data_IF_735194517674
#
_entry.id   IF_735194517674
#
_cell.length_a   1.000
_cell.length_b   1.000
_cell.length_c   1.000
_cell.angle_alpha   90.00
_cell.angle_beta   90.00
_cell.angle_gamma   90.00
#
_symmetry.space_group_name_H-M   'P 1'
#
loop_
_entity.id
_entity.type
_entity.pdbx_description
1 polymer ?
#
# COMPACT_ATOMS: atom_id res chain seq x y z
N UNK A 1 -1.63 30.23 -4.28
CA UNK A 1 -2.68 28.88 -4.36
C UNK A 1 -3.17 28.42 -6.02
N UNK A 2 -3.71 29.23 -6.78
CA UNK A 2 -3.71 29.22 -8.17
C UNK A 2 -2.32 29.02 -9.02
N UNK A 3 -1.09 29.23 -8.79
CA UNK A 3 -0.22 28.79 -9.66
C UNK A 3 -0.14 27.23 -8.89
N UNK A 4 -0.40 26.83 -7.61
CA UNK A 4 0.36 25.52 -7.33
C UNK A 4 -0.98 24.62 -8.40
N UNK A 5 -2.07 24.84 -8.02
CA UNK A 5 -3.26 23.54 -8.98
C UNK A 5 -3.06 23.75 -10.45
N UNK A 6 -2.46 25.22 -11.14
CA UNK A 6 -1.80 24.89 -12.75
C UNK A 6 -0.82 24.15 -12.26
N UNK A 7 -0.05 23.99 -11.71
CA UNK A 7 1.59 23.00 -11.34
C UNK A 7 1.15 21.99 -11.73
N UNK A 8 0.16 21.59 -10.79
CA UNK A 8 -0.36 19.96 -11.07
C UNK A 8 -0.84 19.40 -11.83
N UNK A 9 -1.94 20.23 -12.66
CA UNK A 9 -2.30 20.37 -13.43
C UNK A 9 -1.72 20.20 -14.46
N UNK A 10 -0.66 21.01 -15.15
CA UNK A 10 0.69 20.99 -15.79
C UNK A 10 1.37 19.33 -15.62
N UNK A 11 1.62 19.06 -14.93
CA UNK A 11 2.92 17.84 -13.86
C UNK A 11 1.66 16.65 -14.55
N UNK A 12 0.40 16.76 -14.13
CA UNK A 12 -0.84 15.46 -14.60
C UNK A 12 -0.91 15.03 -16.37
N UNK A 13 -0.28 16.23 -16.92
CA UNK A 13 -1.04 16.13 -18.37
C UNK A 13 0.84 15.54 -19.57
N UNK A 14 1.20 16.33 -18.40
CA UNK A 14 3.10 16.16 -18.96
C UNK A 14 2.65 14.36 -18.43
N UNK A 15 2.66 13.65 -17.59
CA UNK A 15 2.26 12.44 -17.13
C UNK A 15 1.82 11.65 -18.26
N UNK A 16 0.92 11.82 -18.40
CA UNK A 16 -0.15 11.30 -19.67
C UNK A 16 0.49 11.64 -20.87
N UNK A 17 0.85 12.32 -21.73
CA UNK A 17 1.53 12.71 -22.53
C UNK A 17 2.98 11.24 -22.80
N UNK A 18 3.97 11.36 -20.96
CA UNK A 18 4.76 10.37 -21.00
C UNK A 18 4.09 8.97 -21.22
N UNK A 19 3.27 8.44 -20.51
CA UNK A 19 2.66 7.65 -20.63
C UNK A 19 1.61 7.01 -22.46
N UNK A 20 1.76 8.43 -23.25
CA UNK A 20 0.86 8.22 -24.40
C UNK A 20 2.14 7.59 -25.56
N UNK A 21 3.18 8.44 -25.18
CA UNK A 21 4.62 7.63 -25.60
C UNK A 21 4.69 6.64 -25.35
N UNK A 22 4.64 5.66 -24.78
CA UNK A 22 4.70 4.23 -24.16
C UNK A 22 4.14 3.50 -24.48
N UNK A 23 2.43 3.82 -25.20
CA UNK A 23 1.39 3.04 -25.17
C UNK A 23 1.49 1.96 -26.20
N UNK A 24 2.16 1.64 -25.98
CA UNK A 24 2.36 0.33 -26.36
C UNK A 24 3.04 -0.93 -25.89
N UNK A 25 3.36 -0.71 -24.37
CA UNK A 25 3.61 -1.28 -23.44
C UNK A 25 2.76 -1.52 -22.31
N UNK A 26 1.43 -0.67 -22.68
CA UNK A 26 0.43 -0.92 -21.85
C UNK A 26 -0.75 -0.98 -22.81
N UNK A 27 -1.17 -1.74 -23.67
CA UNK A 27 -2.01 -2.28 -24.64
C UNK A 27 -1.77 -3.66 -24.86
N UNK A 28 -3.01 -4.68 -24.88
CA UNK A 28 -2.93 -6.12 -24.99
C UNK A 28 -2.36 -6.70 -26.20
N UNK A 29 -2.29 -6.07 -27.20
CA UNK A 29 -1.86 -6.03 -27.96
C UNK A 29 -1.03 -4.97 -29.11
N UNK A 30 0.46 -5.24 -29.27
CA UNK A 30 1.40 -3.75 -29.61
C UNK A 30 0.86 -3.57 -31.02
N UNK A 31 1.12 -4.46 -32.04
CA UNK A 31 0.80 -4.30 -33.52
C UNK A 31 -0.82 -4.36 -33.48
N UNK A 32 -1.78 -4.17 -33.04
CA UNK A 32 -2.98 -4.00 -33.29
C UNK A 32 -3.79 -3.04 -32.85
N UNK A 33 -3.61 -2.71 -31.45
CA UNK A 33 -4.49 -2.04 -30.83
C UNK A 33 -4.06 -0.55 -30.67
N UNK A 34 -4.99 0.64 -30.34
CA UNK A 34 -5.07 2.20 -30.63
C UNK A 34 -4.13 2.44 -32.20
N UNK A 35 -3.64 1.40 -32.89
CA UNK A 35 -2.80 2.11 -34.34
C UNK A 35 -3.96 2.96 -35.18
N UNK A 36 -5.10 2.55 -35.19
CA UNK A 36 -5.80 3.88 -36.11
C UNK A 36 -6.16 5.22 -35.54
N UNK A 37 -6.62 6.44 -36.06
CA UNK A 37 -6.87 6.96 -35.52
C UNK A 37 -8.29 7.22 -35.58
N UNK A 38 -8.97 7.22 -34.09
CA UNK A 38 -10.62 6.72 -33.68
C UNK A 38 -10.81 8.06 -32.97
N UNK A 39 -12.26 8.00 -32.95
CA UNK A 39 -12.47 8.94 -31.50
C UNK A 39 -11.92 8.59 -30.34
N UNK A 40 -12.01 7.27 -29.63
CA UNK A 40 -11.61 7.00 -28.25
C UNK A 40 -9.87 6.26 -28.96
N UNK A 41 -9.15 7.31 -28.35
CA UNK A 41 -7.68 7.22 -28.80
C UNK A 41 -7.74 6.54 -27.13
N UNK A 42 -6.01 6.10 -27.73
CA UNK A 42 -5.40 5.62 -25.89
C UNK A 42 -5.64 6.65 -25.05
N UNK A 43 -5.32 8.32 -25.06
CA UNK A 43 -5.16 9.29 -24.68
C UNK A 43 -6.46 9.45 -24.04
N UNK A 44 -7.67 9.80 -25.53
CA UNK A 44 -8.76 9.84 -24.90
C UNK A 44 -9.24 9.06 -23.78
N UNK A 45 -9.14 8.10 -24.22
CA UNK A 45 -10.09 6.74 -22.69
C UNK A 45 -9.00 7.07 -21.35
N UNK A 46 -7.54 7.43 -21.32
CA UNK A 46 -6.76 7.46 -20.37
C UNK A 46 -7.22 9.07 -19.23
N UNK A 47 -7.31 9.99 -20.08
CA UNK A 47 -8.18 11.35 -19.36
C UNK A 47 -9.85 10.92 -19.15
N UNK A 48 -10.59 10.42 -19.86
CA UNK A 48 -12.30 10.29 -19.73
C UNK A 48 -12.57 9.41 -18.74
N UNK A 49 -11.41 8.20 -18.32
CA UNK A 49 -11.79 7.31 -17.09
C UNK A 49 -11.02 8.50 -15.89
N UNK A 50 -9.66 9.38 -16.08
CA UNK A 50 -9.83 10.01 -14.67
C UNK A 50 -10.73 10.87 -14.30
N UNK A 51 -11.49 11.52 -15.05
CA UNK A 51 -12.44 12.42 -15.40
C UNK A 51 -13.84 11.99 -14.88
N UNK A 52 -14.34 10.91 -14.70
CA UNK A 52 -15.32 9.56 -14.35
C UNK A 52 -15.54 10.52 -12.82
N UNK A 53 -17.09 10.47 -12.46
CA UNK A 53 -17.22 11.25 -10.99
C UNK A 53 -18.17 10.23 -10.55
N UNK A 54 -18.25 8.64 -11.07
CA UNK A 54 -19.24 7.31 -10.49
C UNK A 54 -20.57 7.77 -10.75
N UNK A 55 -20.96 7.82 -11.69
CA UNK A 55 -22.20 8.06 -12.61
C UNK A 55 -22.20 6.96 -13.53
N UNK A 56 -23.50 6.93 -14.10
CA UNK A 56 -24.06 5.94 -15.05
C UNK A 56 -23.01 6.04 -16.21
N UNK A 57 -22.09 4.99 -16.89
CA UNK A 57 -21.06 4.87 -18.01
C UNK A 57 -21.81 6.13 -18.87
N UNK A 58 -22.91 6.20 -19.52
CA UNK A 58 -23.76 6.86 -20.52
C UNK A 58 -23.88 8.03 -20.51
N UNK A 59 -23.60 8.21 -18.73
CA UNK A 59 -23.92 9.97 -18.17
C UNK A 59 -22.08 10.33 -18.67
N UNK A 60 -21.24 9.53 -18.11
CA UNK A 60 -19.76 10.19 -18.18
C UNK A 60 -19.92 10.49 -19.97
N UNK A 61 -19.82 9.46 -20.87
CA UNK A 61 -19.50 9.80 -21.87
C UNK A 61 -20.15 10.58 -22.39
N UNK A 62 -21.56 11.02 -22.57
CA UNK A 62 -22.37 12.56 -22.51
C UNK A 62 -21.69 13.76 -22.07
N UNK A 63 -21.34 13.44 -21.07
CA UNK A 63 -20.24 14.93 -19.96
C UNK A 63 -19.38 14.73 -20.64
N UNK A 64 -18.57 14.19 -20.82
CA UNK A 64 -16.89 14.12 -21.56
C UNK A 64 -16.95 15.11 -22.90
N UNK A 65 -17.91 13.88 -24.00
CA UNK A 65 -17.99 14.55 -25.40
C UNK A 65 -19.43 15.63 -25.27
N UNK A 66 -19.49 16.45 -24.42
CA UNK A 66 -20.65 17.67 -24.20
C UNK A 66 -21.94 17.64 -24.91
N UNK A 67 -22.10 16.52 -24.20
CA UNK A 67 -23.33 16.04 -25.54
C UNK A 67 -23.16 15.96 -27.02
N UNK A 68 -21.94 15.93 -27.62
CA UNK A 68 -22.40 15.62 -29.06
C UNK A 68 -23.12 14.59 -29.50
N UNK A 69 -23.51 15.00 -30.44
CA UNK A 69 -24.24 14.14 -31.23
C UNK A 69 -22.99 12.57 -32.44
N UNK A 70 -21.77 12.71 -32.02
CA UNK A 70 -20.79 12.32 -32.47
C UNK A 70 -20.27 11.40 -31.80
N UNK A 71 -20.45 11.49 -30.16
CA UNK A 71 -20.03 10.74 -29.19
C UNK A 71 -20.05 9.01 -29.84
N UNK A 72 -19.56 8.46 -28.95
CA UNK A 72 -18.65 7.08 -28.94
C UNK A 72 -20.13 6.29 -28.01
N UNK A 73 -20.35 4.97 -28.34
CA UNK A 73 -21.24 4.32 -27.85
C UNK A 73 -20.96 3.93 -26.57
N UNK A 74 -21.22 3.17 -24.82
CA UNK A 74 -21.32 3.02 -24.53
C UNK A 74 -20.24 1.69 -24.47
N UNK A 75 -20.93 0.40 -25.29
CA UNK A 75 -20.24 -0.55 -25.82
C UNK A 75 -18.91 -0.12 -26.76
N UNK A 76 -18.64 0.66 -27.66
CA UNK A 76 -17.42 0.98 -27.77
C UNK A 76 -16.61 1.71 -26.97
N UNK A 77 -16.64 2.63 -25.83
CA UNK A 77 -15.76 2.65 -24.80
C UNK A 77 -15.01 1.42 -23.79
N UNK A 78 -16.46 0.14 -23.65
CA UNK A 78 -16.20 -0.55 -22.96
C UNK A 78 -14.99 -1.59 -23.64
N UNK A 79 -15.24 -2.08 -24.80
CA UNK A 79 -14.99 -2.65 -26.05
C UNK A 79 -13.16 -2.05 -26.00
N UNK A 80 -13.29 -0.67 -26.14
CA UNK A 80 -11.87 0.12 -26.32
C UNK A 80 -10.92 -0.11 -24.81
N UNK A 81 -11.47 0.35 -23.85
CA UNK A 81 -11.07 0.03 -22.48
C UNK A 81 -10.24 -1.24 -22.26
N UNK A 82 -11.07 -2.25 -22.59
CA UNK A 82 -10.37 -3.47 -22.07
C UNK A 82 -8.78 -4.06 -23.01
N UNK A 83 -8.63 -3.33 -24.19
CA UNK A 83 -7.83 -3.11 -24.96
C UNK A 83 -6.57 -2.06 -24.29
N UNK A 84 -6.88 -2.07 -23.03
CA UNK A 84 -5.65 -0.86 -22.18
C UNK A 84 -5.20 -1.96 -20.36
N UNK A 85 -3.98 -2.23 -20.87
CA UNK A 85 -3.71 -2.90 -19.36
C UNK A 85 -3.74 -2.17 -18.06
N UNK A 86 -4.31 -2.19 -16.92
CA UNK A 86 -4.29 -1.52 -15.61
C UNK A 86 -2.97 -0.92 -15.31
N UNK A 87 -2.14 -1.66 -15.55
CA UNK A 87 -0.03 -1.40 -15.40
C UNK A 87 -0.47 0.37 -15.90
N UNK A 88 -0.97 0.82 -17.05
CA UNK A 88 -0.67 2.13 -17.94
C UNK A 88 -1.32 3.10 -16.85
N UNK A 89 -2.59 3.00 -15.85
CA UNK A 89 -2.47 3.46 -14.60
C UNK A 89 -1.71 3.22 -13.44
N UNK A 90 -1.52 2.55 -13.02
CA UNK A 90 0.05 2.47 -12.16
C UNK A 90 0.93 2.91 -12.43
N UNK A 91 1.21 2.68 -13.99
CA UNK A 91 2.52 3.99 -14.17
C UNK A 91 1.71 5.27 -14.27
N UNK A 92 1.13 5.75 -14.89
CA UNK A 92 0.67 7.05 -14.40
C UNK A 92 0.70 7.27 -13.22
N UNK A 93 0.29 6.98 -12.07
CA UNK A 93 0.53 7.25 -10.56
C UNK A 93 1.52 7.51 -10.44
N UNK A 94 2.48 6.48 -10.23
CA UNK A 94 3.79 6.76 -9.93
C UNK A 94 4.51 7.66 -10.86
N UNK A 95 4.15 8.19 -11.95
CA UNK A 95 4.72 9.02 -12.76
C UNK A 95 4.51 10.24 -12.32
N UNK A 96 2.82 10.34 -12.30
CA UNK A 96 2.97 11.86 -11.70
C UNK A 96 3.04 12.52 -10.04
N UNK A 97 2.74 11.25 -9.55
CA UNK A 97 3.30 11.41 -7.64
C UNK A 97 5.39 11.76 -7.98
N UNK A 98 6.19 11.59 -8.88
CA UNK A 98 7.20 11.68 -8.70
C UNK A 98 7.55 13.08 -9.12
N UNK A 99 6.76 13.60 -10.36
CA UNK A 99 6.43 14.55 -11.12
C UNK A 99 6.37 16.21 -9.96
N UNK A 100 5.81 15.49 -9.18
CA UNK A 100 5.42 16.96 -7.80
C UNK A 100 6.53 16.93 -6.20
N UNK A 101 6.90 17.41 -6.64
CA UNK A 101 7.79 17.51 -4.99
C UNK A 101 6.80 17.43 -3.84
N UNK A 102 7.81 17.07 -3.19
CA UNK A 102 7.51 17.08 -1.29
C UNK A 102 8.02 18.54 -1.12
N UNK A 103 6.39 19.32 -0.98
CA UNK A 103 6.74 20.76 -0.22
C UNK A 103 6.44 20.68 1.62
N UNK A 104 5.66 19.84 1.45
CA UNK A 104 5.22 19.80 3.47
C UNK A 104 5.84 18.59 4.22
N UNK A 105 6.77 19.08 5.25
CA UNK A 105 7.46 17.80 6.28
C UNK A 105 6.98 18.60 7.16
N UNK A 106 6.60 17.32 8.09
CA UNK A 106 6.70 17.29 9.68
C UNK A 106 8.12 17.64 10.49
N UNK A 107 8.51 18.66 10.63
CA UNK A 107 9.98 18.75 11.43
C UNK A 107 11.13 18.32 10.71
N UNK A 108 11.13 18.28 8.87
CA UNK A 108 11.86 17.89 8.27
C UNK A 108 11.74 16.47 7.82
N UNK A 109 10.71 15.62 8.63
CA UNK A 109 10.19 14.73 8.30
C UNK A 109 9.20 14.10 7.74
N UNK A 110 8.89 12.93 6.17
CA UNK A 110 8.00 12.69 5.92
C UNK A 110 7.49 12.01 6.67
N UNK A 111 5.67 11.71 6.89
CA UNK A 111 5.03 11.41 7.33
C UNK A 111 4.18 9.96 6.70
N UNK A 112 4.49 8.85 6.44
CA UNK A 112 3.76 7.89 5.69
C UNK A 112 2.98 7.12 6.50
N UNK A 113 1.85 7.03 6.08
CA UNK A 113 0.83 6.13 6.81
C UNK A 113 0.14 5.44 6.37
N UNK A 114 0.70 3.74 6.38
CA UNK A 114 -0.11 2.84 5.53
C UNK A 114 -0.97 2.06 6.25
N UNK A 115 -1.79 1.95 4.92
CA UNK A 115 -3.61 1.23 5.76
C UNK A 115 -3.93 0.65 4.43
N UNK A 116 -4.36 -0.79 5.00
CA UNK A 116 -5.31 -1.43 3.82
C UNK A 116 -6.77 -1.22 3.66
N UNK A 117 -7.89 -1.63 2.59
CA UNK A 117 -9.28 -1.22 2.85
C UNK A 117 -9.85 -2.68 1.89
N UNK A 118 -11.40 -2.88 2.24
CA UNK A 118 -11.36 -3.61 0.87
C UNK A 118 -12.51 -2.65 -0.04
N UNK A 119 -12.32 -2.85 -1.19
CA UNK A 119 -12.93 -2.19 -2.54
C UNK A 119 -14.27 -2.79 -2.95
N UNK A 120 -15.13 -2.59 -2.61
CA UNK A 120 -16.35 -3.76 -3.54
C UNK A 120 -16.30 -3.36 -4.91
N UNK A 121 -16.70 -4.42 -5.96
CA UNK A 121 -16.61 -4.44 -7.08
C UNK A 121 -17.78 -4.91 -7.92
N UNK A 122 -17.85 -4.83 -9.12
CA UNK A 122 -19.13 -5.12 -9.90
C UNK A 122 -19.04 -7.07 -9.31
N UNK A 123 -20.40 -6.92 -9.06
CA UNK A 123 -20.23 -9.11 -8.74
C UNK A 123 -20.33 -9.42 -9.91
N UNK A 124 -19.49 -10.74 -9.32
CA UNK A 124 -19.20 -11.71 -10.99
C UNK A 124 -18.92 -13.00 -10.12
N UNK A 125 -19.89 -14.03 -9.92
CA UNK A 125 -18.79 -15.06 -9.19
C UNK A 125 -18.55 -16.45 -10.07
N UNK A 126 -18.06 -16.37 -10.81
CA UNK A 126 -16.87 -16.62 -11.54
C UNK A 126 -15.89 -16.22 -11.57
N UNK A 127 -15.54 -15.17 -10.89
CA UNK A 127 -14.04 -14.50 -10.50
C UNK A 127 -13.78 -15.07 -8.84
N UNK A 128 -13.73 -16.47 -8.84
CA UNK A 128 -13.08 -17.23 -7.53
C UNK A 128 -12.52 -16.25 -6.81
N UNK A 129 -11.34 -15.89 -6.99
CA UNK A 129 -9.92 -15.05 -6.14
C UNK A 129 -11.02 -13.91 -5.61
N UNK A 130 -11.73 -13.10 -5.89
CA UNK A 130 -12.75 -11.94 -5.28
C UNK A 130 -13.93 -12.30 -4.93
N UNK A 131 -14.66 -13.54 -5.54
CA UNK A 131 -16.08 -13.63 -4.87
C UNK A 131 -16.15 -14.15 -3.69
N UNK A 132 -17.30 -13.42 -2.78
CA UNK A 132 -17.83 -13.96 -1.43
C UNK A 132 -18.62 -14.13 -1.29
N UNK A 133 -19.43 -15.27 -0.38
CA UNK A 133 -20.82 -15.74 -0.67
C UNK A 133 -20.50 -16.62 0.97
N UNK A 134 -21.19 -15.98 2.36
CA UNK A 134 -21.27 -16.68 3.36
C UNK A 134 -22.34 -17.78 3.23
N UNK A 135 -23.00 -17.74 3.16
CA UNK A 135 -24.43 -18.92 2.66
C UNK A 135 -24.81 -19.03 1.43
N UNK A 136 -25.36 -20.40 0.95
CA UNK A 136 -25.41 -20.61 -0.15
C UNK A 136 -26.77 -19.47 -0.84
N UNK A 137 -27.83 -19.17 0.12
CA UNK A 137 -28.78 -18.47 -0.50
C UNK A 137 -28.81 -17.21 -0.36
N UNK A 138 -27.80 -16.47 0.05
CA UNK A 138 -27.48 -14.84 0.08
C UNK A 138 -26.95 -14.60 -0.99
N UNK A 139 -26.95 -13.33 -1.60
CA UNK A 139 -25.98 -12.65 -2.94
C UNK A 139 -25.16 -12.18 -2.06
N UNK A 140 -23.98 -12.90 -3.04
CA UNK A 140 -22.74 -12.76 -2.72
C UNK A 140 -22.34 -11.54 -3.39
N UNK A 141 -21.14 -11.05 -2.96
CA UNK A 141 -20.36 -10.14 -3.33
C UNK A 141 -18.80 -10.27 -3.90
N UNK A 142 -18.27 -9.27 -4.26
CA UNK A 142 -16.82 -9.47 -5.22
C UNK A 142 -15.93 -7.91 -4.39
N UNK A 143 -15.03 -8.40 -3.39
CA UNK A 143 -13.63 -7.52 -2.99
C UNK A 143 -12.54 -7.42 -3.77
N UNK A 144 -11.73 -6.53 -3.53
CA UNK A 144 -10.70 -6.25 -3.98
C UNK A 144 -10.18 -5.72 -2.47
N UNK A 145 -8.77 -6.08 -2.22
CA UNK A 145 -8.07 -5.35 -1.22
C UNK A 145 -7.58 -4.17 -1.54
N UNK A 146 -6.92 -3.04 -1.42
CA UNK A 146 -6.47 -2.12 -1.63
C UNK A 146 -5.20 -1.87 -0.13
N UNK A 147 -3.93 -1.52 -0.63
CA UNK A 147 -2.84 -1.32 0.48
C UNK A 147 -2.23 -0.10 -0.10
N UNK A 148 -2.45 1.14 0.71
CA UNK A 148 -2.03 2.32 -0.10
C UNK A 148 -0.91 2.88 1.41
N UNK A 149 -0.07 3.74 0.21
CA UNK A 149 1.07 4.69 1.06
C UNK A 149 0.52 5.64 1.02
N UNK A 150 0.16 6.74 2.22
CA UNK A 150 -0.50 8.15 2.01
C UNK A 150 0.79 9.57 2.50
N UNK A 151 1.37 9.96 2.21
CA UNK A 151 2.01 11.13 2.92
C UNK A 151 0.82 11.77 3.66
N UNK A 152 0.96 12.30 4.97
CA UNK A 152 0.27 13.08 5.97
C UNK A 152 0.22 14.20 5.44
N UNK A 153 1.40 14.97 5.42
CA UNK A 153 1.72 16.67 5.67
C UNK A 153 1.62 16.41 3.85
N UNK A 154 1.79 16.23 2.78
CA UNK A 154 1.59 16.76 1.65
C UNK A 154 0.26 15.94 1.26
N UNK A 155 -0.64 15.27 1.89
CA UNK A 155 -2.23 14.88 1.53
C UNK A 155 -2.43 14.53 0.21
N UNK A 156 -1.46 12.82 0.17
CA UNK A 156 -1.69 12.65 -0.95
C UNK A 156 -1.20 11.09 -1.18
N UNK A 157 -1.86 10.11 -1.86
CA UNK A 157 -1.46 8.69 -2.18
C UNK A 157 0.07 8.66 -2.72
N UNK A 158 1.23 7.62 -2.22
CA UNK A 158 2.62 7.47 -3.04
C UNK A 158 2.64 6.29 -3.60
N UNK A 159 2.19 5.98 -2.44
CA UNK A 159 1.95 3.88 -3.17
C UNK A 159 0.89 3.25 -3.08
N UNK A 160 0.32 2.44 -4.04
CA UNK A 160 -0.75 1.71 -3.77
C UNK A 160 0.17 0.19 -4.03
N UNK A 161 -0.79 -1.27 -3.70
CA UNK A 161 -0.69 -2.15 -4.03
C UNK A 161 -2.63 -3.26 -3.82
N UNK A 162 -2.80 -3.37 -4.95
CA UNK A 162 -4.00 -4.24 -5.19
C UNK A 162 -3.64 -5.70 -5.23
N UNK A 163 -4.88 -6.40 -4.20
CA UNK A 163 -4.62 -8.15 -4.04
C UNK A 163 -6.56 -8.43 -4.09
N UNK A 164 -6.36 -9.76 -5.28
CA UNK A 164 -7.37 -10.32 -5.20
C UNK A 164 -8.34 -10.77 -3.26
N UNK A 165 -9.39 -10.21 -3.11
CA UNK A 165 -9.61 -10.42 -1.71
C UNK A 165 -9.41 -11.29 -1.00
N UNK A 166 -9.33 -12.74 -1.53
CA UNK A 166 -9.09 -14.23 -0.95
C UNK A 166 -8.01 -14.09 -0.64
N UNK A 167 -7.12 -13.40 -1.42
CA UNK A 167 -5.62 -13.54 -0.85
C UNK A 167 -4.59 -12.17 -0.76
N UNK A 168 -5.48 -11.17 0.28
CA UNK A 168 -5.03 -10.02 1.02
C UNK A 168 -3.68 -10.78 2.15
N UNK A 169 -3.06 -9.72 1.85
CA UNK A 169 -2.06 -10.13 3.04
C UNK A 169 -1.21 -8.59 3.08
N UNK A 170 -1.89 -7.74 4.47
CA UNK A 170 -1.29 -6.65 4.29
C UNK A 170 0.25 -6.47 5.05
N UNK A 171 0.39 -7.51 5.57
CA UNK A 171 2.27 -7.52 5.92
C UNK A 171 2.77 -7.87 4.65
N UNK A 172 2.67 -8.65 3.81
CA UNK A 172 3.08 -8.59 2.66
C UNK A 172 3.33 -7.32 1.90
N UNK A 173 2.05 -6.31 1.78
CA UNK A 173 1.68 -5.35 0.83
C UNK A 173 2.67 -4.65 1.54
N UNK A 174 2.61 -3.96 2.59
CA UNK A 174 3.54 -2.99 3.14
C UNK A 174 5.28 -3.19 2.73
N UNK A 175 5.68 -4.33 3.45
CA UNK A 175 7.20 -4.92 3.33
C UNK A 175 7.31 -4.52 1.59
N UNK A 176 6.41 -4.93 0.47
CA UNK A 176 6.71 -4.21 -1.02
C UNK A 176 6.94 -3.43 -1.27
N UNK A 177 5.70 -2.62 -0.59
CA UNK A 177 5.73 -0.81 -0.48
C UNK A 177 6.84 -0.30 0.17
N UNK A 178 7.06 -0.65 1.14
CA UNK A 178 8.61 -0.01 1.75
C UNK A 178 10.02 -0.62 0.90
N UNK A 179 9.90 -1.98 0.65
CA UNK A 179 11.36 -2.12 -0.57
C UNK A 179 11.38 -1.09 -2.15
N UNK A 180 10.57 -0.71 -2.24
CA UNK A 180 10.34 0.30 -3.62
C UNK A 180 10.46 1.22 -3.60
N UNK A 181 9.93 1.77 -1.95
CA UNK A 181 9.92 3.04 -1.68
C UNK A 181 10.53 4.28 -2.26
N UNK A 182 10.64 4.86 -2.70
CA UNK A 182 11.72 5.46 -3.75
C UNK A 182 12.86 6.88 -3.15
N UNK A 183 12.44 6.61 -1.50
CA UNK A 183 13.06 7.91 -0.65
C UNK A 183 13.59 7.07 0.41
N UNK A 184 14.74 7.89 1.12
CA UNK A 184 15.93 7.74 2.19
C UNK A 184 15.99 8.56 2.99
N UNK A 185 16.13 8.32 3.89
CA UNK A 185 16.88 9.30 4.97
C UNK A 185 15.40 9.58 6.17
N UNK A 186 15.21 10.84 6.69
CA UNK A 186 14.24 11.36 7.20
C UNK A 186 12.78 11.26 7.00
N UNK A 187 12.23 10.14 6.77
CA UNK A 187 10.83 9.43 7.17
C UNK A 187 10.52 8.58 7.87
N UNK A 188 9.11 8.48 8.40
CA UNK A 188 8.44 7.80 9.09
C UNK A 188 7.32 7.24 8.96
N UNK A 189 7.13 5.67 8.20
CA UNK A 189 6.18 5.00 8.29
C UNK A 189 5.21 4.78 9.35
N UNK A 190 4.18 4.85 9.31
CA UNK A 190 2.92 5.08 10.27
C UNK A 190 1.79 3.86 9.92
N UNK A 191 1.96 3.38 10.72
CA UNK A 191 0.96 1.63 10.80
C UNK A 191 0.03 1.41 12.20
N UNK A 192 -0.79 1.07 12.31
CA UNK A 192 -1.62 0.33 12.80
C UNK A 192 -0.96 -0.67 13.29
N UNK A 193 -1.79 -1.22 14.58
CA UNK A 193 -1.39 -2.95 15.44
C UNK A 193 -1.36 -3.95 14.37
N UNK A 194 -2.12 -4.03 13.08
CA UNK A 194 -2.46 -4.59 12.37
C UNK A 194 -1.47 -5.15 11.45
N UNK A 195 -0.14 -4.16 11.51
CA UNK A 195 1.22 -4.47 10.78
C UNK A 195 2.18 -4.80 11.84
N UNK A 196 1.70 -5.43 12.93
CA UNK A 196 2.56 -5.65 14.27
C UNK A 196 3.47 -6.94 13.55
N UNK A 197 4.38 -6.25 13.06
CA UNK A 197 5.11 -7.70 12.58
C UNK A 197 6.96 -7.47 12.77
N UNK A 198 7.65 -8.41 12.93
CA UNK A 198 9.04 -8.05 12.68
C UNK A 198 10.00 -8.14 11.37
N UNK A 199 8.65 -8.80 10.58
CA UNK A 199 9.46 -8.79 9.07
C UNK A 199 9.13 -7.71 8.91
N UNK A 200 7.90 -6.96 8.98
CA UNK A 200 7.75 -5.26 8.61
C UNK A 200 8.92 -4.62 9.56
N UNK A 201 9.16 -4.49 10.44
CA UNK A 201 10.04 -3.73 10.59
C UNK A 201 11.69 -3.76 10.15
N UNK A 202 11.82 -5.06 9.79
CA UNK A 202 13.04 -5.37 9.37
C UNK A 202 12.98 -4.86 8.22
N UNK A 203 11.91 -4.95 7.54
CA UNK A 203 12.13 -4.51 5.68
C UNK A 203 12.17 -3.25 5.80
N UNK A 204 11.26 -2.07 6.96
CA UNK A 204 11.29 -0.79 7.03
C UNK A 204 12.54 -0.40 7.55
N UNK A 205 13.71 -0.41 8.51
CA UNK A 205 15.00 -0.72 8.74
C UNK A 205 15.89 -0.66 7.85
N UNK A 206 15.80 -2.08 6.98
CA UNK A 206 16.76 -2.15 5.80
C UNK A 206 16.77 -1.34 4.59
N UNK A 207 15.51 -0.58 4.68
CA UNK A 207 14.96 0.67 3.56
C UNK A 207 15.82 2.07 4.00
N UNK A 208 16.87 2.08 5.03
CA UNK A 208 17.02 3.04 6.27
C UNK A 208 15.85 4.32 6.35
N UNK A 209 15.34 3.71 6.70
CA UNK A 209 13.90 4.86 7.13
C UNK A 209 12.88 4.87 8.47
N UNK A 210 12.90 5.35 9.27
CA UNK A 210 12.14 4.85 10.54
C UNK A 210 10.54 4.67 10.40
N UNK A 211 10.22 4.13 11.40
CA UNK A 211 8.61 4.09 12.04
C UNK A 211 8.22 3.81 12.99
N UNK A 212 6.93 4.09 12.94
CA UNK A 212 6.06 4.06 14.53
C UNK A 212 5.20 3.57 14.16
N UNK A 213 4.96 2.31 14.99
CA UNK A 213 3.90 1.51 14.54
C UNK A 213 3.22 1.24 16.03
N UNK A 214 1.28 1.51 15.88
CA UNK A 214 0.80 0.71 17.14
C UNK A 214 1.12 -0.87 17.10
N UNK A 215 1.29 -1.17 18.44
CA UNK A 215 1.06 -2.50 18.70
C UNK A 215 0.19 -3.18 19.95
N UNK A 216 0.09 -4.36 19.92
CA UNK A 216 -1.07 -4.93 21.50
C UNK A 216 -0.03 -4.53 22.43
N UNK A 217 -0.83 -4.55 23.75
CA UNK A 217 -0.18 -4.05 24.73
C UNK A 217 0.87 -5.41 25.50
N UNK A 218 1.42 -4.87 26.52
CA UNK A 218 2.46 -5.67 26.92
C UNK A 218 1.88 -7.11 27.63
N UNK A 219 0.41 -7.00 27.94
CA UNK A 219 -0.08 -8.22 28.40
C UNK A 219 -0.78 -8.84 27.77
N UNK A 220 -0.46 -8.67 26.30
CA UNK A 220 -1.65 -9.60 25.14
C UNK A 220 -0.36 -10.55 24.68
N UNK A 221 -0.76 -11.43 23.43
CA UNK A 221 -0.18 -12.22 22.73
C UNK A 221 0.47 -11.22 21.09
N UNK A 222 0.82 -10.50 21.84
CA UNK A 222 1.52 -9.18 20.53
C UNK A 222 3.47 -9.66 21.21
N UNK A 223 3.69 -9.08 20.08
CA UNK A 223 5.51 -8.62 20.12
C UNK A 223 5.91 -8.35 21.90
N UNK A 224 5.16 -7.60 22.19
CA UNK A 224 5.75 -7.26 23.27
C UNK A 224 5.10 -8.47 24.29
N UNK A 225 4.41 -9.22 24.43
CA UNK A 225 3.67 -10.21 25.84
C UNK A 225 4.98 -11.04 25.58
N UNK A 226 6.43 -10.95 24.90
CA UNK A 226 7.41 -12.21 25.17
C UNK A 226 8.49 -10.93 25.58
N UNK A 227 8.52 -9.99 26.11
CA UNK A 227 9.64 -8.81 26.50
C UNK A 227 9.35 -8.71 28.14
N UNK A 228 9.98 -8.39 28.83
CA UNK A 228 10.04 -7.82 30.10
C UNK A 228 9.96 -6.36 29.77
N UNK A 229 9.05 -5.79 30.90
CA UNK A 229 9.00 -4.47 30.74
C UNK A 229 9.27 -4.18 32.44
N UNK A 230 9.66 -2.92 32.74
CA UNK A 230 9.04 -1.86 34.15
C UNK A 230 8.13 -2.35 34.11
N UNK A 231 7.97 -2.48 35.61
CA UNK A 231 6.47 -2.30 36.37
C UNK A 231 5.36 -1.59 36.70
N UNK A 232 5.63 -0.09 35.97
CA UNK A 232 5.51 1.38 35.74
C UNK A 232 4.10 0.81 34.72
N UNK A 233 3.09 1.82 34.87
CA UNK A 233 2.28 2.10 34.00
C UNK A 233 2.46 2.57 32.33
N UNK A 234 3.53 3.42 32.73
CA UNK A 234 3.95 4.30 31.47
C UNK A 234 5.50 3.85 31.59
N UNK A 235 6.36 3.48 30.52
CA UNK A 235 7.65 3.56 29.95
C UNK A 235 8.08 3.77 28.58
N UNK A 236 9.31 3.95 28.54
CA UNK A 236 10.06 3.88 27.13
C UNK A 236 11.24 3.91 27.16
N UNK A 237 11.41 2.16 26.71
CA UNK A 237 13.11 1.89 27.06
C UNK A 237 13.55 1.26 25.54
N UNK A 238 14.75 1.00 25.51
CA UNK A 238 15.11 0.33 24.15
C UNK A 238 14.94 -1.40 24.41
N UNK A 239 14.64 -2.04 23.38
CA UNK A 239 14.80 -3.42 23.31
C UNK A 239 16.09 -4.08 22.47
N UNK A 240 16.78 -4.87 22.56
CA UNK A 240 17.79 -5.28 21.95
C UNK A 240 17.14 -6.89 22.00
N UNK A 241 16.86 -7.13 20.50
CA UNK A 241 16.57 -9.15 20.46
C UNK A 241 17.37 -9.48 19.06
N UNK A 242 18.04 -10.61 19.38
CA UNK A 242 18.30 -11.49 18.15
C UNK A 242 17.54 -12.97 18.20
N UNK A 243 16.98 -12.19 16.75
CA UNK A 243 15.51 -12.92 16.39
C UNK A 243 16.19 -14.47 15.62
N UNK A 244 15.58 -15.51 15.59
CA UNK A 244 16.22 -16.82 15.20
C UNK A 244 15.51 -17.81 14.94
N UNK A 245 15.92 -19.40 14.15
CA UNK A 245 15.07 -20.12 13.91
C UNK A 245 15.83 -21.31 14.81
N UNK A 246 16.94 -20.90 14.99
CA UNK A 246 17.34 -22.25 16.13
C UNK A 246 17.14 -22.54 17.38
N UNK A 247 16.84 -23.58 18.14
CA UNK A 247 16.60 -24.51 19.24
C UNK A 247 17.61 -24.70 19.88
N UNK A 248 18.99 -24.13 19.99
CA UNK A 248 19.98 -24.47 20.99
C UNK A 248 19.68 -24.29 22.42
N UNK A 249 20.55 -25.56 22.91
CA UNK A 249 20.37 -25.18 24.88
C UNK A 249 20.67 -23.78 24.88
N UNK A 250 21.55 -23.06 24.22
CA UNK A 250 22.34 -22.12 24.72
C UNK A 250 20.70 -20.49 24.26
N UNK A 251 19.99 -20.42 23.20
CA UNK A 251 18.73 -20.13 22.19
C UNK A 251 17.83 -20.12 23.44
N UNK A 252 17.75 -21.22 24.24
CA UNK A 252 16.58 -21.59 25.06
C UNK A 252 16.66 -21.13 26.58
N UNK A 253 17.53 -21.19 26.81
CA UNK A 253 18.59 -20.64 28.14
C UNK A 253 18.29 -18.72 28.37
N UNK A 254 18.88 -17.95 27.02
CA UNK A 254 18.68 -16.88 27.31
C UNK A 254 17.48 -16.39 26.56
N UNK A 255 16.24 -15.92 27.04
CA UNK A 255 15.09 -15.87 26.04
C UNK A 255 14.85 -14.11 26.34
N UNK A 256 15.64 -13.64 27.12
CA UNK A 256 16.03 -12.23 27.37
C UNK A 256 16.58 -11.46 26.45
N UNK A 257 17.63 -12.34 25.64
CA UNK A 257 18.67 -11.54 24.63
C UNK A 257 17.57 -12.26 23.24
N UNK A 258 17.23 -14.10 23.28
CA UNK A 258 17.06 -14.62 22.02
C UNK A 258 15.28 -14.59 21.75
N UNK A 259 15.39 -14.28 20.48
CA UNK A 259 13.60 -15.06 20.12
C UNK A 259 13.16 -15.43 19.22
N UNK A 260 12.74 -16.69 19.13
CA UNK A 260 12.73 -17.51 18.43
C UNK A 260 11.61 -17.54 17.53
N UNK A 261 11.45 -17.26 16.26
CA UNK A 261 10.85 -17.28 15.00
C UNK A 261 10.41 -19.07 14.32
N UNK A 262 9.13 -18.97 15.11
CA UNK A 262 8.51 -20.48 14.39
C UNK A 262 9.07 -20.73 12.57
N UNK A 263 8.81 -21.81 12.52
CA UNK A 263 8.83 -22.36 10.84
C UNK A 263 7.84 -21.10 9.85
N UNK A 264 6.62 -21.59 10.89
CA UNK A 264 5.08 -20.97 10.21
C UNK A 264 5.26 -18.97 9.93
N UNK A 265 6.43 -18.64 10.88
CA UNK A 265 6.43 -16.94 10.81
C UNK A 265 7.08 -16.94 9.88
N UNK A 266 6.31 -15.49 8.88
CA UNK A 266 6.99 -14.96 7.93
C UNK A 266 8.33 -14.28 8.50
N UNK A 267 9.78 -14.67 7.95
CA UNK A 267 10.88 -13.24 8.25
C UNK A 267 11.66 -13.81 6.86
N UNK A 268 11.80 -12.53 6.29
CA UNK A 268 12.76 -12.47 4.92
C UNK A 268 14.34 -13.19 5.21
N UNK A 269 14.63 -12.60 6.26
CA UNK A 269 15.92 -12.33 6.26
C UNK A 269 16.78 -13.30 7.26
N UNK A 270 16.21 -14.69 7.33
CA UNK A 270 16.85 -15.22 8.11
C UNK A 270 16.81 -16.50 7.50
N UNK A 271 17.83 -17.66 7.20
CA UNK A 271 18.48 -18.79 6.72
C UNK A 271 19.01 -19.24 7.96
N UNK A 272 18.45 -20.84 8.42
CA UNK A 272 18.91 -21.45 8.89
C UNK A 272 20.24 -21.78 8.58
N UNK A 273 20.85 -22.12 7.62
CA UNK A 273 22.82 -22.35 7.33
C UNK A 273 23.20 -20.75 6.98
N UNK A 274 22.82 -19.72 6.34
CA UNK A 274 23.60 -18.87 5.92
C UNK A 274 23.11 -17.69 6.76
N UNK A 275 22.16 -17.59 7.23
CA UNK A 275 22.04 -16.59 8.35
C UNK A 275 21.24 -16.42 9.11
N UNK A 276 21.84 -17.36 10.41
CA UNK A 276 20.63 -18.20 11.00
C UNK A 276 20.12 -17.24 12.89
N UNK A 277 20.82 -15.55 12.18
CA UNK A 277 20.68 -14.71 13.24
C UNK A 277 20.40 -13.81 12.58
N UNK A 278 19.36 -12.88 13.16
CA UNK A 278 19.43 -11.18 12.82
C UNK A 278 18.91 -10.64 14.15
N UNK A 279 20.09 -9.76 14.27
CA UNK A 279 19.95 -8.32 15.62
C UNK A 279 18.62 -7.37 15.19
N UNK A 280 18.14 -6.88 15.69
CA UNK A 280 17.02 -5.93 15.77
C UNK A 280 17.31 -5.15 17.25
N UNK A 281 17.12 -3.66 16.88
CA UNK A 281 16.87 -3.09 17.48
C UNK A 281 15.83 -2.16 18.06
N UNK A 282 14.69 -2.02 18.97
CA UNK A 282 13.99 -0.88 18.13
C UNK A 282 13.32 -0.32 19.82
N UNK A 283 12.68 0.52 19.93
CA UNK A 283 12.27 1.31 21.12
C UNK A 283 10.56 1.24 21.54
N UNK A 284 10.60 1.00 23.06
CA UNK A 284 8.93 0.46 23.12
C UNK A 284 8.73 1.78 23.97
N UNK A 285 7.52 2.34 23.14
CA UNK A 285 6.81 3.64 24.35
C UNK A 285 5.63 2.92 24.81
N UNK A 286 5.19 3.18 26.44
CA UNK A 286 4.24 2.89 26.29
C UNK A 286 3.51 3.95 27.41
N UNK A 287 2.47 4.35 26.45
CA UNK A 287 1.44 5.88 26.69
C UNK A 287 0.35 5.58 27.24
N UNK A 288 0.19 6.54 28.27
CA UNK A 288 -1.38 6.90 28.80
C UNK A 288 -1.99 7.84 27.64
N UNK A 289 -3.05 7.11 27.41
CA UNK A 289 -4.34 7.89 26.68
C UNK A 289 -5.38 8.66 27.47
N UNK A 290 -5.68 7.97 28.43
CA UNK A 290 -6.99 8.53 28.88
C UNK A 290 -6.60 7.23 30.36
N UNK A 291 -7.87 7.82 31.20
CA UNK A 291 -7.82 7.28 32.91
C UNK A 291 -7.60 5.68 32.87
N UNK A 292 -7.69 4.80 31.79
CA UNK A 292 -7.74 3.61 31.35
C UNK A 292 -7.42 3.14 30.23
N UNK A 293 -7.00 4.03 29.88
CA UNK A 293 -6.39 3.62 28.31
C UNK A 293 -5.33 3.81 28.16
N UNK A 294 -4.44 2.79 27.78
CA UNK A 294 -3.03 2.84 26.89
C UNK A 294 -2.48 2.87 25.79
N UNK A 295 -1.78 3.15 25.13
CA UNK A 295 -1.38 2.55 23.77
C UNK A 295 0.21 2.16 23.79
N UNK A 296 0.69 1.25 23.54
CA UNK A 296 1.72 0.98 22.98
C UNK A 296 2.34 1.15 21.48
N UNK A 297 3.62 1.45 21.32
CA UNK A 297 4.26 2.21 20.21
C UNK A 297 5.84 1.34 19.78
N UNK A 298 5.72 0.72 18.65
CA UNK A 298 7.59 0.33 18.62
C UNK A 298 8.20 1.42 17.47
N UNK A 299 9.31 2.00 17.36
CA UNK A 299 9.79 2.84 16.83
C UNK A 299 11.62 2.40 16.70
#
# INVERSE_FOLDING_TARGET
MKNYAQHVKEKLLESIQSLVSLKEMFVMHRDKDFTRNRKLSFETLIKQILEMEGNTLAHELRHYFSFSLNMPTVSAFVQRRALISPDAFLYLFHTFNFAIPFENLFEGYRLIACDGTDLNIARNPEDKENYFQSNPDEKGFNLLHLNALYDLCSKRYLDTLIQPGHKENEFRAICQMADRFPYSGKTIFIADRGYESYNVFAHIERKGVNYLIRVKDKDSNGILGAIQFPETDTFDVDVHKCLTRKQTKEVKAHPEKYHFLPKNSTFDFLDLHTNPFYNMDFRVVRLKISEDLYECIIT
#
